data_IF_357733868600
#
_entry.id   IF_357733868600
#
_cell.length_a   1.000
_cell.length_b   1.000
_cell.length_c   1.000
_cell.angle_alpha   90.00
_cell.angle_beta   90.00
_cell.angle_gamma   90.00
#
_symmetry.space_group_name_H-M   'P 1'
#
loop_
_entity.id
_entity.type
_entity.pdbx_description
1 polymer ?
#
# COMPACT_ATOMS: atom_id res chain seq x y z
N UNK A 1 -14.90 -1.03 -1.82
CA UNK A 1 -14.07 -0.02 -2.28
C UNK A 1 -14.06 1.57 -2.30
N UNK A 2 -15.07 1.54 -1.77
CA UNK A 2 -15.26 3.12 -2.10
C UNK A 2 -14.22 3.95 -0.57
N UNK A 3 -13.64 3.05 0.30
CA UNK A 3 -12.88 3.76 1.04
C UNK A 3 -11.24 4.23 0.91
N UNK A 4 -10.87 3.16 -0.15
CA UNK A 4 -9.65 3.53 -0.60
C UNK A 4 -9.68 4.89 -1.38
N UNK A 5 -10.46 5.06 -2.62
CA UNK A 5 -10.56 6.53 -2.94
C UNK A 5 -10.66 7.57 -1.74
N UNK A 6 -11.15 7.34 -0.89
CA UNK A 6 -11.26 8.16 -0.15
C UNK A 6 -9.86 8.70 0.51
N UNK A 7 -9.07 7.61 0.95
CA UNK A 7 -7.55 8.00 1.47
C UNK A 7 -6.95 8.58 0.58
N UNK A 8 -7.06 7.98 -0.82
CA UNK A 8 -6.05 8.56 -2.01
C UNK A 8 -6.42 10.22 -2.61
N UNK A 9 -7.94 10.57 -1.90
CA UNK A 9 -7.64 11.90 -1.66
C UNK A 9 -7.19 12.82 -1.34
N UNK A 10 -6.85 12.12 0.12
CA UNK A 10 -5.80 12.65 1.06
C UNK A 10 -4.46 12.86 1.08
N UNK A 11 -4.23 11.87 -0.48
CA UNK A 11 -2.64 11.30 -0.43
C UNK A 11 -1.96 12.84 -1.48
N UNK A 12 -2.73 13.67 -1.33
CA UNK A 12 -2.39 14.80 -2.98
C UNK A 12 -0.52 14.91 -3.12
N UNK A 13 -0.52 15.04 -1.67
CA UNK A 13 1.06 15.46 -1.99
C UNK A 13 2.14 14.12 -2.53
N UNK A 14 1.46 12.77 -2.52
CA UNK A 14 1.92 11.96 -3.10
C UNK A 14 2.24 11.84 -4.61
N UNK A 15 1.50 12.07 -5.56
CA UNK A 15 1.20 12.51 -7.02
C UNK A 15 -0.12 13.07 -7.60
N UNK A 16 0.35 14.15 -8.22
CA UNK A 16 -1.25 15.02 -9.28
C UNK A 16 -1.00 14.45 -10.07
N UNK A 17 -2.49 13.66 -10.49
CA UNK A 17 -3.12 13.24 -11.60
C UNK A 17 -2.36 13.74 -12.84
N UNK A 18 -1.77 14.62 -13.16
CA UNK A 18 -1.08 15.14 -14.12
C UNK A 18 0.17 15.43 -14.24
N UNK A 19 0.70 15.15 -13.01
CA UNK A 19 2.47 14.93 -12.74
C UNK A 19 2.87 13.98 -13.98
N UNK A 20 4.42 14.77 -14.54
CA UNK A 20 5.35 13.97 -15.11
C UNK A 20 5.75 12.78 -14.55
N UNK A 21 5.38 12.41 -13.10
CA UNK A 21 6.38 11.82 -12.53
C UNK A 21 5.19 10.42 -12.28
N UNK A 22 3.84 10.70 -12.98
CA UNK A 22 3.10 9.66 -12.79
C UNK A 22 3.19 9.24 -14.02
N UNK A 23 3.84 9.10 -14.87
CA UNK A 23 3.89 8.92 -16.04
C UNK A 23 5.34 7.86 -15.88
N UNK A 24 6.35 8.00 -15.14
CA UNK A 24 7.69 7.68 -14.70
C UNK A 24 6.88 6.46 -13.64
N UNK A 25 6.22 6.88 -13.00
CA UNK A 25 5.80 5.29 -11.90
C UNK A 25 4.66 4.47 -13.02
N UNK A 26 4.07 4.91 -13.78
CA UNK A 26 3.49 3.85 -14.58
C UNK A 26 4.22 3.09 -15.46
N UNK A 27 5.30 3.72 -16.00
CA UNK A 27 6.51 3.01 -16.20
C UNK A 27 6.96 2.57 -15.30
N UNK A 28 7.48 2.53 -14.06
CA UNK A 28 7.92 1.58 -13.54
C UNK A 28 7.13 0.47 -12.97
N UNK A 29 5.87 0.48 -12.78
CA UNK A 29 4.63 -0.05 -13.09
C UNK A 29 4.67 -1.43 -14.09
N UNK A 30 4.84 -0.56 -15.23
CA UNK A 30 4.92 -1.73 -16.72
C UNK A 30 6.59 -2.54 -16.32
N UNK A 31 7.44 -1.91 -15.93
CA UNK A 31 8.69 -3.06 -15.22
C UNK A 31 8.87 -4.16 -13.78
N UNK A 32 6.99 -4.01 -13.23
CA UNK A 32 7.48 -4.57 -11.88
C UNK A 32 7.78 -5.91 -12.55
N UNK A 33 7.21 -7.12 -13.40
CA UNK A 33 7.39 -8.15 -13.31
C UNK A 33 8.78 -8.50 -13.47
N UNK A 34 9.83 -7.51 -13.61
CA UNK A 34 11.36 -8.08 -14.08
C UNK A 34 12.01 -7.91 -12.98
N UNK A 35 11.49 -6.68 -12.02
CA UNK A 35 12.09 -6.26 -10.34
C UNK A 35 11.41 -7.42 -10.04
N UNK A 36 10.21 -8.48 -9.58
CA UNK A 36 10.32 -9.34 -9.19
C UNK A 36 10.92 -10.56 -9.58
N UNK A 37 11.68 -10.42 -10.30
CA UNK A 37 12.47 -11.95 -10.47
C UNK A 37 13.95 -10.99 -10.61
N UNK A 38 14.16 -9.93 -10.07
CA UNK A 38 15.69 -9.67 -10.11
C UNK A 38 16.43 -10.39 -9.24
N UNK A 39 17.63 -11.02 -9.22
CA UNK A 39 17.93 -12.20 -8.39
C UNK A 39 19.03 -11.80 -7.16
N UNK A 40 18.88 -12.13 -6.30
CA UNK A 40 19.41 -12.29 -5.02
C UNK A 40 20.58 -12.27 -4.69
N UNK A 41 21.48 -11.11 -5.16
CA UNK A 41 22.90 -11.08 -5.25
C UNK A 41 22.97 -10.21 -4.42
N UNK A 42 24.99 -9.76 -4.52
CA UNK A 42 24.77 -8.61 -2.93
C UNK A 42 24.06 -7.21 -3.01
N UNK A 43 23.58 -7.29 -3.82
CA UNK A 43 23.21 -6.11 -3.74
C UNK A 43 21.81 -5.64 -3.28
N UNK A 44 21.30 -6.60 -2.84
CA UNK A 44 19.59 -6.81 -2.54
C UNK A 44 19.06 -6.17 -1.29
N UNK A 45 20.01 -5.06 -0.65
CA UNK A 45 19.83 -4.25 0.07
C UNK A 45 19.97 -2.79 -0.22
N UNK A 46 19.96 -2.64 -1.63
CA UNK A 46 19.71 -1.44 -2.62
C UNK A 46 19.36 -1.61 -3.36
N UNK A 47 18.57 -2.63 -3.94
CA UNK A 47 17.55 -2.96 -4.34
C UNK A 47 16.08 -2.69 -3.46
N UNK A 48 16.35 -3.41 -2.48
CA UNK A 48 15.13 -3.13 -1.28
C UNK A 48 15.15 -1.77 -1.07
N UNK A 49 15.75 -0.89 -0.94
CA UNK A 49 16.11 0.95 -0.55
C UNK A 49 15.65 1.10 -1.84
N UNK A 50 15.58 1.10 -3.06
CA UNK A 50 14.98 1.54 -4.17
C UNK A 50 13.71 1.15 -4.41
N UNK A 51 13.27 -0.16 -4.33
CA UNK A 51 11.74 -0.80 -4.44
C UNK A 51 11.24 0.02 -3.36
N UNK A 52 11.30 0.32 -2.09
CA UNK A 52 10.67 0.76 -0.81
C UNK A 52 10.99 2.48 -1.46
N UNK A 53 11.11 3.65 -1.62
CA UNK A 53 11.13 4.44 -2.29
C UNK A 53 10.12 4.63 -3.10
N UNK A 54 10.62 3.41 -4.00
CA UNK A 54 9.48 3.61 -5.63
C UNK A 54 7.88 3.24 -5.20
N UNK A 55 7.73 1.96 -3.94
CA UNK A 55 6.79 1.62 -3.53
C UNK A 55 5.85 2.96 -2.31
N UNK A 56 6.29 4.07 -1.94
CA UNK A 56 6.36 4.85 -1.07
C UNK A 56 5.52 6.07 -2.08
N UNK A 57 6.28 6.64 -2.98
CA UNK A 57 6.08 7.22 -4.04
C UNK A 57 4.99 7.04 -4.54
N UNK A 58 4.32 5.97 -5.03
CA UNK A 58 2.66 5.83 -5.90
C UNK A 58 2.04 5.78 -5.27
N UNK A 59 0.33 6.42 -5.13
CA UNK A 59 -0.42 6.23 -4.40
C UNK A 59 -0.73 4.90 -4.22
N UNK A 60 -1.78 5.33 -2.99
CA UNK A 60 -1.94 3.95 -2.18
C UNK A 60 -2.18 2.81 -3.27
N UNK A 61 -3.34 3.01 -3.86
CA UNK A 61 -3.87 1.56 -4.69
C UNK A 61 -2.57 0.87 -5.50
N UNK A 62 -1.75 1.98 -6.37
CA UNK A 62 -0.90 1.50 -6.80
C UNK A 62 0.54 0.80 -6.62
N UNK A 63 0.47 1.63 -5.27
CA UNK A 63 1.58 0.99 -3.90
C UNK A 63 1.19 -0.44 -3.51
N UNK A 64 0.17 -0.88 -3.13
CA UNK A 64 -0.15 -1.89 -2.98
C UNK A 64 -0.66 -2.85 -3.92
N UNK A 65 -0.94 -2.57 -5.09
CA UNK A 65 -0.94 -3.58 -6.05
C UNK A 65 0.45 -3.68 -6.60
N UNK A 66 1.35 -2.87 -6.81
CA UNK A 66 2.83 -3.37 -6.97
C UNK A 66 3.45 -3.85 -6.03
N UNK A 67 2.97 -4.26 -4.64
CA UNK A 67 3.51 -4.48 -3.91
C UNK A 67 2.88 -6.02 -3.98
N UNK A 68 1.82 -6.20 -4.15
CA UNK A 68 1.14 -7.31 -3.89
C UNK A 68 2.30 -8.13 -5.24
N UNK A 69 2.32 -7.60 -6.37
CA UNK A 69 2.85 -8.07 -7.50
C UNK A 69 4.41 -8.44 -7.43
N UNK A 70 4.70 -7.64 -6.62
CA UNK A 70 6.32 -7.91 -6.27
C UNK A 70 6.27 -10.13 -5.48
N UNK A 71 5.47 -10.11 -5.27
CA UNK A 71 5.30 -11.23 -4.46
C UNK A 71 4.44 -12.21 -5.47
N UNK A 72 3.37 -12.00 -6.42
CA UNK A 72 3.10 -12.81 -6.94
C UNK A 72 3.85 -13.23 -8.73
N UNK A 73 4.57 -12.01 -8.97
CA UNK A 73 5.48 -12.40 -10.12
C UNK A 73 6.79 -13.25 -9.82
N UNK A 74 6.65 -13.30 -9.02
CA UNK A 74 8.36 -13.66 -7.94
C UNK A 74 8.46 -14.83 -8.44
N UNK A 75 9.54 -15.70 -9.22
CA UNK A 75 9.90 -17.11 -8.94
C UNK A 75 10.92 -17.55 -8.20
N UNK A 76 11.38 -16.25 -7.13
CA UNK A 76 12.58 -16.32 -6.51
C UNK A 76 11.97 -17.36 -5.13
N UNK A 77 12.84 -18.29 -4.18
CA UNK A 77 12.33 -18.83 -3.14
C UNK A 77 11.86 -17.39 -2.26
N UNK A 78 12.40 -16.66 -1.83
CA UNK A 78 12.70 -15.15 -1.37
C UNK A 78 12.05 -14.24 -2.31
N UNK A 79 10.64 -13.85 -1.76
CA UNK A 79 9.63 -13.31 -2.40
C UNK A 79 10.34 -11.83 -2.54
N UNK A 80 10.10 -11.02 -3.05
CA UNK A 80 10.69 -9.29 -2.71
C UNK A 80 9.62 -8.59 -2.17
N UNK A 81 8.37 -9.02 -2.40
CA UNK A 81 7.50 -8.34 -1.71
C UNK A 81 8.08 -8.13 0.08
N UNK A 82 8.33 -9.70 0.60
CA UNK A 82 8.95 -9.85 2.03
C UNK A 82 10.20 -8.88 2.30
N UNK A 83 10.93 -9.22 1.18
CA UNK A 83 12.46 -8.59 1.53
C UNK A 83 12.15 -7.28 1.45
N UNK A 84 11.39 -6.44 0.68
CA UNK A 84 10.76 -5.22 1.16
C UNK A 84 10.22 -4.97 2.45
N UNK A 85 9.14 -5.65 2.85
CA UNK A 85 8.77 -5.63 3.97
C UNK A 85 9.44 -5.72 5.30
N UNK A 86 10.34 -6.59 5.12
CA UNK A 86 11.65 -6.87 6.19
C UNK A 86 12.41 -5.88 6.54
N UNK A 87 13.35 -5.52 5.05
CA UNK A 87 13.64 -3.96 5.06
C UNK A 87 13.19 -3.11 5.62
N UNK A 88 11.99 -2.54 5.20
CA UNK A 88 11.19 -1.39 6.01
C UNK A 88 11.28 -2.01 7.76
N UNK A 89 10.68 -2.56 7.94
CA UNK A 89 10.76 -3.08 9.22
C UNK A 89 11.67 -3.13 10.14
N UNK A 90 13.07 -3.22 9.70
CA UNK A 90 14.33 -2.85 10.39
C UNK A 90 14.90 -1.52 9.97
N UNK A 91 14.22 -0.93 9.16
CA UNK A 91 14.93 0.91 9.26
C UNK A 91 14.20 1.45 10.25
N UNK A 92 12.53 1.06 10.59
CA UNK A 92 12.08 1.77 11.52
C UNK A 92 12.38 1.11 13.20
N UNK A 93 12.93 0.09 13.21
CA UNK A 93 13.69 -0.72 14.61
C UNK A 93 15.14 -0.08 14.88
N UNK A 94 15.64 0.70 13.59
CA UNK A 94 16.96 0.90 14.01
C UNK A 94 17.01 2.53 15.08
N UNK A 95 17.89 2.26 15.58
CA UNK A 95 17.90 3.10 16.98
C UNK A 95 18.24 4.34 15.97
N UNK A 96 19.29 4.39 15.24
CA UNK A 96 19.50 5.35 14.24
C UNK A 96 19.01 5.84 13.31
N UNK A 97 18.36 6.81 12.76
CA UNK A 97 17.73 7.52 11.49
C UNK A 97 19.05 7.87 10.61
N UNK A 98 19.70 7.50 10.46
CA UNK A 98 20.52 7.42 9.32
C UNK A 98 20.43 8.32 8.13
N UNK A 99 19.01 7.81 7.91
CA UNK A 99 18.83 8.32 6.26
C UNK A 99 17.35 8.67 6.32
N UNK A 100 16.91 9.78 6.88
CA UNK A 100 15.13 10.82 7.23
C UNK A 100 14.77 10.38 5.71
N UNK A 101 14.76 10.30 4.67
CA UNK A 101 14.23 9.66 3.55
C UNK A 101 13.75 7.98 3.47
N UNK A 102 14.70 7.21 3.99
CA UNK A 102 14.76 6.03 4.06
C UNK A 102 13.39 5.69 4.85
N UNK A 103 13.76 6.16 5.79
CA UNK A 103 12.41 6.16 6.97
C UNK A 103 11.36 6.64 7.07
N UNK A 104 11.47 7.88 6.03
CA UNK A 104 9.75 8.26 5.75
C UNK A 104 8.80 7.35 5.15
N UNK A 105 10.24 6.88 3.74
CA UNK A 105 9.14 5.98 3.00
C UNK A 105 8.97 4.45 3.48
N UNK A 106 9.88 3.90 4.80
CA UNK A 106 9.33 2.90 5.11
C UNK A 106 8.46 3.14 6.15
N UNK A 107 8.25 4.39 6.99
CA UNK A 107 7.14 3.96 7.67
C UNK A 107 5.67 4.41 6.65
N UNK A 108 5.37 5.25 5.44
CA UNK A 108 4.58 5.10 4.77
C UNK A 108 4.19 3.69 4.21
N UNK A 109 5.06 2.52 3.96
CA UNK A 109 5.18 1.39 3.00
C UNK A 109 4.11 0.66 4.00
N UNK A 110 4.78 0.88 5.61
CA UNK A 110 4.35 0.13 6.53
C UNK A 110 3.23 0.56 6.99
N UNK A 111 2.70 1.71 7.01
CA UNK A 111 0.89 2.13 6.90
C UNK A 111 0.07 1.72 6.45
N UNK A 112 0.70 1.74 5.28
CA UNK A 112 0.02 1.16 3.72
C UNK A 112 -0.46 -0.39 4.35
N UNK A 113 0.73 -0.72 4.39
CA UNK A 113 0.66 -2.32 4.47
C UNK A 113 -0.53 -3.19 5.60
N UNK A 114 -0.38 -2.18 7.02
CA UNK A 114 -1.38 -1.89 7.98
C UNK A 114 -2.70 -2.17 7.77
N UNK A 115 -3.12 -0.63 7.14
CA UNK A 115 -4.09 -0.25 6.49
C UNK A 115 -4.80 -1.47 5.46
N UNK A 116 -4.16 -2.01 4.81
CA UNK A 116 -4.50 -3.34 4.27
C UNK A 116 -5.04 -4.14 4.90
N UNK A 117 -4.14 -4.80 5.37
CA UNK A 117 -4.10 -5.91 6.24
C UNK A 117 -5.62 -5.81 7.41
N UNK A 118 -5.67 -4.85 7.65
CA UNK A 118 -6.78 -4.12 8.61
C UNK A 118 -8.08 -3.88 8.02
N UNK A 119 -8.02 -3.21 6.81
CA UNK A 119 -9.11 -3.71 5.72
C UNK A 119 -9.75 -5.06 5.23
N UNK A 120 -8.50 -5.47 4.86
CA UNK A 120 -9.09 -7.19 4.31
C UNK A 120 -9.86 -7.59 5.72
N UNK A 121 -9.21 -8.02 7.14
CA UNK A 121 -9.70 -8.87 8.57
C UNK A 121 -11.07 -8.03 8.31
N UNK A 122 -11.33 -6.89 8.21
CA UNK A 122 -12.57 -6.05 8.35
C UNK A 122 -13.66 -6.25 7.83
N UNK A 123 -13.30 -6.70 6.36
CA UNK A 123 -14.19 -6.94 5.29
C UNK A 123 -14.33 -8.45 5.76
N UNK A 124 -13.57 -9.67 5.81
CA UNK A 124 -13.36 -10.93 6.28
C UNK A 124 -14.63 -10.86 7.60
N UNK A 125 -13.96 -10.35 8.49
CA UNK A 125 -15.01 -10.50 9.92
C UNK A 125 -16.04 -9.67 10.07
N UNK A 126 -16.51 -8.68 9.60
CA UNK A 126 -17.43 -7.75 9.47
C UNK A 126 -18.78 -7.36 8.51
N UNK A 127 -17.94 -7.66 7.44
CA UNK A 127 -18.94 -7.50 6.07
C UNK A 127 -19.30 -8.70 5.86
N UNK A 128 -18.66 -9.65 5.75
CA UNK A 128 -19.27 -11.72 5.72
C UNK A 128 -20.42 -11.90 6.67
N UNK A 129 -19.99 -10.79 7.59
CA UNK A 129 -20.98 -11.17 8.85
C UNK A 129 -22.22 -10.54 8.48
N UNK A 130 -23.62 -11.28 8.73
CA UNK A 130 -24.89 -10.69 8.10
C UNK A 130 -25.80 -10.22 9.52
N UNK A 131 -24.90 -10.24 10.61
CA UNK A 131 -25.60 -9.41 11.51
C UNK A 131 -25.14 -7.65 11.41
N UNK A 132 -23.60 -7.80 11.41
CA UNK A 132 -23.13 -6.32 10.93
C UNK A 132 -23.37 -5.76 9.97
N UNK A 133 -24.06 -6.68 8.59
CA UNK A 133 -24.25 -6.19 7.70
C UNK A 133 -26.24 -5.57 7.80
N UNK A 134 -26.83 -5.98 8.67
CA UNK A 134 -27.74 -5.41 8.69
C UNK A 134 -27.86 -4.19 9.73
N UNK A 135 -26.96 -4.70 10.53
CA UNK A 135 -27.04 -3.33 11.50
C UNK A 135 -26.35 -1.93 10.61
N UNK A 136 -25.86 -2.23 9.50
CA UNK A 136 -24.95 -1.29 8.95
C UNK A 136 -26.19 -0.93 8.22
N UNK A 137 -26.98 -1.34 7.18
CA UNK A 137 -27.96 -1.83 6.39
C UNK A 137 -29.20 -0.34 7.21
N UNK A 138 -29.47 -0.74 8.36
CA UNK A 138 -30.20 -0.32 9.34
C UNK A 138 -30.23 1.35 9.89
N UNK A 139 -28.94 1.39 9.82
CA UNK A 139 -27.94 2.61 10.80
C UNK A 139 -28.05 3.70 9.07
N UNK A 140 -27.55 3.42 7.83
CA UNK A 140 -27.61 3.89 6.72
C UNK A 140 -28.94 4.46 6.52
N UNK A 141 -30.11 3.69 7.14
CA UNK A 141 -31.44 3.65 6.50
C UNK A 141 -32.21 5.07 7.48
N UNK A 142 -31.41 4.56 8.49
CA UNK A 142 -32.13 6.20 9.58
C UNK A 142 -31.25 7.67 9.55
N UNK A 143 -30.44 7.40 8.66
CA UNK A 143 -29.50 8.27 8.70
C UNK A 143 -30.18 8.96 7.34
N UNK A 144 -30.57 8.33 6.29
CA UNK A 144 -31.36 8.96 4.92
C UNK A 144 -32.45 9.45 4.91
N UNK A 145 -33.34 8.44 5.94
CA UNK A 145 -34.74 9.33 6.66
C UNK A 145 -34.39 10.16 7.19
N UNK A 146 -33.94 10.78 8.10
CA UNK A 146 -33.29 11.95 8.94
C UNK A 146 -32.84 13.24 8.00
N UNK A 147 -32.61 13.14 6.60
CA UNK A 147 -32.22 13.84 5.76
C UNK A 147 -33.11 14.17 4.25
N UNK A 148 -34.29 13.87 4.67
CA UNK A 148 -35.28 13.84 3.93
C UNK A 148 -35.92 14.63 4.39
N UNK A 149 -35.96 14.88 6.06
CA UNK A 149 -37.55 15.31 6.57
C UNK A 149 -36.92 16.57 7.35
N UNK A 150 -35.54 16.83 6.98
CA UNK A 150 -34.68 18.62 7.56
C UNK A 150 -34.45 19.32 6.06
#
# INVERSE_FOLDING_TARGET
>A
MSSISSFEARESWVVEDQSPSLRELNRIAENLPQLANFPLNQDVQEQADRLLVILGCLPLKTSLAAFGWLGAFSQNDHKWNYIVSIHANQTLSSQRIENRNRYKFAKILHTRLNLFNFLIEFDKQYLSDDATRLALATHKRLIQENTKDG
#
